data_IF_726985056458
#
_entry.id   IF_726985056458
#
_cell.length_a   1.000
_cell.length_b   1.000
_cell.length_c   1.000
_cell.angle_alpha   90.00
_cell.angle_beta   90.00
_cell.angle_gamma   90.00
#
_symmetry.space_group_name_H-M   'P 1'
#
loop_
_entity.id
_entity.type
_entity.pdbx_description
1 polymer ?
#
# COMPACT_ATOMS: atom_id res chain seq x y z
N UNK A 1 5.72 13.79 -5.76
CA UNK A 1 5.61 12.15 -5.52
C UNK A 1 4.93 11.44 -4.77
N UNK A 2 3.80 12.37 -3.85
CA UNK A 2 3.60 11.31 -3.13
C UNK A 2 2.66 10.30 -3.60
N UNK A 3 2.84 9.36 -3.21
CA UNK A 3 1.61 7.94 -3.65
C UNK A 3 0.19 8.50 -3.07
N UNK A 4 -0.02 9.18 -1.55
CA UNK A 4 -1.33 9.63 -1.18
C UNK A 4 -2.00 10.26 -2.51
N UNK A 5 -2.24 10.86 -3.21
CA UNK A 5 -2.70 11.26 -3.69
C UNK A 5 -3.10 10.35 -4.79
N UNK A 6 -2.60 9.59 -5.55
CA UNK A 6 -2.54 8.42 -6.15
C UNK A 6 -3.43 7.26 -5.90
N UNK A 7 -3.48 6.97 -4.36
CA UNK A 7 -3.82 6.06 -3.88
C UNK A 7 -5.19 6.51 -3.62
N UNK A 8 -5.66 7.21 -3.59
CA UNK A 8 -6.80 8.52 -3.22
C UNK A 8 -7.47 8.84 -4.71
N UNK A 9 -6.92 8.72 -5.46
CA UNK A 9 -7.30 9.40 -6.61
C UNK A 9 -8.55 8.15 -7.52
N UNK A 10 -9.51 9.59 -8.13
CA UNK A 10 -10.81 7.96 -8.82
C UNK A 10 -10.90 8.99 -10.29
N UNK A 11 -10.94 7.96 -10.84
CA UNK A 11 -11.07 6.59 -10.58
C UNK A 11 -9.60 5.33 -10.72
N UNK A 12 -9.58 4.60 -9.95
CA UNK A 12 -8.37 4.20 -9.18
C UNK A 12 -7.37 2.96 -9.98
N UNK A 13 -6.16 4.44 -9.63
CA UNK A 13 -4.98 3.95 -10.80
C UNK A 13 -4.34 2.74 -10.81
N UNK A 14 -3.94 2.32 -11.55
CA UNK A 14 -3.30 0.76 -12.24
C UNK A 14 -1.89 1.08 -12.02
N UNK A 15 -1.47 2.26 -12.02
CA UNK A 15 0.17 2.67 -12.47
C UNK A 15 0.83 2.78 -11.05
N UNK A 16 0.57 2.29 -10.06
CA UNK A 16 1.30 2.76 -8.76
C UNK A 16 1.88 2.11 -8.49
N UNK A 17 3.53 2.20 -8.44
CA UNK A 17 4.40 1.39 -8.43
C UNK A 17 4.25 0.84 -6.78
N UNK A 18 4.64 -0.49 -6.29
CA UNK A 18 4.42 -0.94 -5.02
C UNK A 18 5.44 -1.01 -4.39
N UNK A 19 6.98 0.01 -4.32
CA UNK A 19 7.80 0.00 -4.27
C UNK A 19 7.14 1.56 -3.64
N UNK A 20 6.61 2.05 -4.02
CA UNK A 20 6.26 3.49 -4.02
C UNK A 20 5.26 3.53 -2.37
N UNK A 21 4.21 2.44 -2.46
CA UNK A 21 3.12 2.05 -1.55
C UNK A 21 3.69 1.82 -0.14
N UNK A 22 4.98 1.12 -0.17
CA UNK A 22 5.43 0.19 0.90
C UNK A 22 6.81 1.33 1.68
N UNK A 23 7.32 2.60 0.48
CA UNK A 23 7.68 3.65 1.02
C UNK A 23 6.83 4.19 1.81
N UNK A 24 5.73 4.73 1.61
CA UNK A 24 4.68 5.52 2.08
C UNK A 24 4.64 5.01 3.28
N UNK A 25 4.16 3.49 3.31
CA UNK A 25 3.84 2.59 4.60
C UNK A 25 4.84 3.30 6.07
N UNK A 26 6.38 3.06 4.99
CA UNK A 26 7.28 3.82 6.16
C UNK A 26 7.37 4.67 7.01
N UNK A 27 6.79 5.71 5.50
CA UNK A 27 6.57 7.29 6.50
C UNK A 27 5.76 7.22 7.30
N UNK A 28 4.89 6.64 7.27
CA UNK A 28 3.60 6.39 8.25
C UNK A 28 3.68 5.96 9.40
N UNK A 29 5.08 5.47 9.26
CA UNK A 29 5.66 4.77 10.53
C UNK A 29 5.51 3.22 10.95
N UNK A 30 5.00 2.15 9.94
CA UNK A 30 4.97 0.85 9.25
C UNK A 30 6.05 0.55 9.96
N UNK A 31 5.79 -1.02 10.33
CA UNK A 31 6.93 -2.07 10.13
C UNK A 31 6.44 -2.91 9.15
N UNK A 32 7.38 -3.04 8.19
CA UNK A 32 7.27 -3.83 6.85
C UNK A 32 8.44 -4.79 6.69
N UNK A 33 7.96 -6.46 7.14
CA UNK A 33 8.83 -7.42 7.02
C UNK A 33 8.08 -8.48 5.58
N UNK A 34 9.05 -9.18 4.84
CA UNK A 34 8.70 -10.16 4.24
C UNK A 34 8.66 -11.43 4.98
N UNK A 35 7.71 -11.90 4.07
CA UNK A 35 6.86 -13.46 4.24
C UNK A 35 7.28 -14.06 3.22
N UNK A 36 7.29 -15.54 3.81
CA UNK A 36 7.12 -16.46 2.31
C UNK A 36 6.26 -16.39 1.46
N UNK A 37 6.81 -16.47 -0.09
CA UNK A 37 6.11 -16.57 -1.13
C UNK A 37 5.24 -14.89 -1.77
N UNK A 38 6.17 -14.29 -1.62
CA UNK A 38 6.25 -12.86 -2.00
C UNK A 38 5.19 -12.00 -1.41
N UNK A 39 4.58 -12.17 -0.06
CA UNK A 39 4.14 -11.77 0.56
C UNK A 39 4.68 -10.81 2.16
N UNK A 40 4.41 -9.73 2.00
CA UNK A 40 4.36 -8.60 2.77
C UNK A 40 3.58 -8.53 4.01
N UNK A 41 4.22 -8.22 5.20
CA UNK A 41 3.27 -8.09 6.47
C UNK A 41 4.01 -6.70 6.90
N UNK A 42 2.38 -5.56 6.86
CA UNK A 42 2.77 -4.27 7.45
C UNK A 42 2.11 -4.08 8.65
N UNK A 43 2.75 -3.75 9.42
CA UNK A 43 1.80 -3.11 10.78
C UNK A 43 2.24 -1.63 10.79
N UNK A 44 0.86 -1.48 11.30
CA UNK A 44 0.56 0.03 11.11
C UNK A 44 -1.14 -0.21 11.97
N UNK A 45 -1.12 1.28 12.87
CA UNK A 45 -2.52 1.32 13.16
C UNK A 45 -2.54 0.39 14.34
N UNK A 46 -1.16 0.02 14.66
CA UNK A 46 -1.57 -1.56 15.64
C UNK A 46 -2.17 -2.56 15.06
N UNK A 47 -2.16 -2.69 14.04
CA UNK A 47 -3.00 -3.50 13.00
C UNK A 47 -1.76 -4.40 11.80
N UNK A 48 -1.93 -5.80 11.34
CA UNK A 48 -1.40 -6.41 10.44
C UNK A 48 -1.79 -6.35 9.73
N UNK A 49 -1.81 -6.46 8.31
CA UNK A 49 -2.14 -6.45 7.00
C UNK A 49 -0.80 -7.67 6.11
N UNK A 50 -1.20 -8.00 5.44
CA UNK A 50 -0.62 -9.03 4.22
C UNK A 50 -0.95 -8.93 2.83
N UNK A 51 0.06 -8.18 2.89
CA UNK A 51 -0.10 -7.88 0.82
C UNK A 51 0.84 -8.96 0.33
N UNK A 52 -0.13 -9.71 -1.18
CA UNK A 52 1.20 -9.82 -1.83
C UNK A 52 2.59 -8.68 -2.62
N UNK A 53 3.01 -8.82 -2.87
CA UNK A 53 4.24 -7.68 -3.67
C UNK A 53 4.03 -8.38 -5.34
N UNK A 54 3.70 -7.49 -6.19
CA UNK A 54 3.30 -7.47 -7.44
C UNK A 54 4.83 -7.99 -8.08
N UNK A 55 4.51 -9.01 -9.02
CA UNK A 55 5.11 -10.00 -9.82
C UNK A 55 4.85 -10.59 -10.88
N UNK A 56 5.67 -10.09 -12.32
CA UNK A 56 6.98 -9.39 -12.27
C UNK A 56 6.65 -8.16 -12.51
N UNK A 57 5.03 -7.68 -12.49
CA UNK A 57 5.25 -6.44 -12.81
C UNK A 57 5.68 -5.51 -11.71
N UNK A 58 6.15 -4.16 -11.92
CA UNK A 58 6.12 -3.25 -10.66
C UNK A 58 5.04 -2.75 -10.25
N UNK A 59 4.07 -2.66 -10.72
CA UNK A 59 2.84 -1.18 -10.28
C UNK A 59 1.64 -2.78 -9.64
N UNK A 60 0.95 -1.83 -8.41
CA UNK A 60 0.08 -2.93 -8.43
C UNK A 60 -1.56 -2.55 -8.64
N UNK A 61 -1.82 -3.67 -8.26
CA UNK A 61 -3.25 -3.68 -9.28
C UNK A 61 -3.82 -2.73 -8.45
N UNK A 62 -5.22 -3.25 -9.00
CA UNK A 62 -6.01 -1.86 -8.59
C UNK A 62 -7.34 -1.88 -7.36
N UNK A 63 -7.51 -3.84 -7.27
CA UNK A 63 -7.98 -4.06 -5.89
C UNK A 63 -6.66 -3.81 -4.75
N UNK A 64 -5.71 -3.84 -5.22
CA UNK A 64 -4.53 -3.54 -3.86
C UNK A 64 -4.76 -2.23 -3.40
N UNK A 65 -4.72 -1.29 -4.71
CA UNK A 65 -5.11 0.05 -3.94
C UNK A 65 -5.55 0.28 -3.29
N UNK A 66 -7.06 0.20 -3.87
CA UNK A 66 -8.31 -0.16 -3.41
C UNK A 66 -8.24 -0.32 -1.67
N UNK A 67 -7.76 -1.22 -1.36
CA UNK A 67 -7.29 -2.02 -0.01
C UNK A 67 -6.77 -0.96 1.23
N UNK A 68 -5.55 -0.32 0.18
CA UNK A 68 -4.59 0.57 0.92
C UNK A 68 -5.32 1.56 1.58
N UNK A 69 -5.88 2.06 0.54
CA UNK A 69 -6.64 3.28 0.52
C UNK A 69 -7.77 3.31 1.19
N UNK A 70 -8.91 2.11 1.66
CA UNK A 70 -9.66 1.83 2.52
C UNK A 70 -9.14 1.53 3.90
N UNK A 71 -7.89 1.00 3.94
CA UNK A 71 -7.36 1.18 5.06
C UNK A 71 -7.16 2.36 5.83
N UNK A 72 -5.78 3.08 5.06
CA UNK A 72 -5.32 4.27 5.75
C UNK A 72 -6.75 5.30 5.68
N UNK A 73 -7.76 5.68 4.89
CA UNK A 73 -8.63 5.82 4.97
C UNK A 73 -9.87 6.14 6.73
N UNK A 74 -9.23 4.73 6.78
CA UNK A 74 -10.51 4.27 8.20
C UNK A 74 -9.67 4.27 9.32
N UNK A 75 -8.03 5.14 9.19
CA UNK A 75 -7.56 5.93 10.24
C UNK A 75 -7.16 6.90 9.82
N UNK A 76 -8.34 8.03 9.24
CA UNK A 76 -8.03 9.54 9.17
C UNK A 76 -6.90 9.97 8.33
N UNK A 77 -6.08 8.99 7.43
CA UNK A 77 -4.98 9.51 6.63
C UNK A 77 -5.70 9.92 5.52
N UNK A 78 -5.37 11.28 5.26
CA UNK A 78 -6.36 12.05 3.82
C UNK A 78 -4.58 12.27 2.45
N UNK A 79 -5.02 11.89 1.92
CA UNK A 79 -4.04 12.93 0.79
C UNK A 79 -3.43 14.51 1.25
#
# INVERSE_FOLDING_TARGET
>A
QMPLKQIFARPVSGSIRWADIEALFVELGAEVSERAGSRIAVVLFGEVRVFHRPHPAPTTDKGAVASVRIWLESHGVKP
#
